data_IF_654031986761
#
_entry.id   IF_654031986761
#
_cell.length_a   1.000
_cell.length_b   1.000
_cell.length_c   1.000
_cell.angle_alpha   90.00
_cell.angle_beta   90.00
_cell.angle_gamma   90.00
#
_symmetry.space_group_name_H-M   'P 1'
#
loop_
_entity.id
_entity.type
_entity.pdbx_description
1 polymer ?
#
# COMPACT_ATOMS: atom_id res chain seq x y z
N UNK A 1 -22.01 -39.62 -14.12
CA UNK A 1 -21.35 -39.34 -13.09
C UNK A 1 -20.69 -38.10 -13.64
N UNK A 2 -20.84 -37.06 -14.57
CA UNK A 2 -19.73 -35.78 -15.48
C UNK A 2 -19.67 -34.82 -13.97
N UNK A 3 -18.41 -34.77 -13.55
CA UNK A 3 -17.84 -33.77 -12.94
C UNK A 3 -18.07 -32.54 -13.67
N UNK A 4 -18.19 -31.70 -13.75
CA UNK A 4 -18.54 -30.44 -14.72
C UNK A 4 -17.15 -29.64 -13.44
N UNK A 5 -15.99 -29.92 -14.26
CA UNK A 5 -14.74 -28.74 -13.47
C UNK A 5 -15.27 -27.26 -13.71
N UNK A 6 -15.39 -26.60 -12.40
CA UNK A 6 -15.86 -25.09 -12.03
C UNK A 6 -14.44 -24.44 -12.87
N UNK A 7 -14.55 -24.09 -13.76
CA UNK A 7 -13.73 -22.94 -14.63
C UNK A 7 -13.89 -21.68 -13.69
N UNK A 8 -13.44 -21.07 -12.56
CA UNK A 8 -13.31 -19.87 -12.18
C UNK A 8 -13.71 -19.16 -13.29
N UNK A 9 -14.73 -17.98 -13.07
CA UNK A 9 -14.67 -16.88 -14.43
C UNK A 9 -13.77 -15.92 -14.05
N UNK A 10 -12.86 -15.80 -15.25
CA UNK A 10 -11.99 -14.75 -15.54
C UNK A 10 -12.34 -13.61 -14.48
N UNK A 11 -11.98 -12.86 -14.00
CA UNK A 11 -12.22 -11.30 -13.18
C UNK A 11 -12.77 -10.55 -14.63
N UNK A 12 -13.52 -10.00 -14.00
CA UNK A 12 -13.87 -8.74 -15.48
C UNK A 12 -13.02 -7.35 -14.87
N UNK A 13 -13.17 -6.81 -15.95
CA UNK A 13 -12.26 -5.86 -15.98
C UNK A 13 -12.94 -4.59 -15.07
N UNK A 14 -13.91 -4.28 -14.45
CA UNK A 14 -14.74 -3.25 -13.13
C UNK A 14 -14.13 -4.36 -12.16
N UNK A 15 -13.78 -5.97 -12.11
CA UNK A 15 -13.68 -6.33 -10.84
C UNK A 15 -12.19 -5.84 -10.83
N UNK A 16 -10.78 -6.03 -12.09
CA UNK A 16 -9.74 -5.66 -11.56
C UNK A 16 -9.50 -4.20 -11.23
N UNK A 17 -10.54 -2.81 -11.93
CA UNK A 17 -10.22 -1.94 -11.22
C UNK A 17 -11.20 -1.30 -9.94
N UNK A 18 -11.81 -1.95 -9.45
CA UNK A 18 -12.41 -2.02 -7.97
C UNK A 18 -11.26 -2.26 -7.23
N UNK A 19 -10.79 -3.61 -7.41
CA UNK A 19 -9.23 -4.27 -6.60
C UNK A 19 -8.31 -3.21 -6.62
N UNK A 20 -7.72 -2.65 -7.69
CA UNK A 20 -6.76 -1.31 -7.98
C UNK A 20 -7.38 -0.68 -6.94
N UNK A 21 -8.75 0.09 -6.78
CA UNK A 21 -8.82 1.35 -6.09
C UNK A 21 -9.27 0.96 -4.53
N UNK A 22 -9.31 -0.45 -3.74
CA UNK A 22 -9.29 -1.09 -2.79
C UNK A 22 -8.08 -0.78 -2.47
N UNK A 23 -7.01 -1.72 -3.32
CA UNK A 23 -5.58 -1.78 -3.11
C UNK A 23 -5.29 -0.14 -2.34
N UNK A 24 -5.27 0.39 -3.29
CA UNK A 24 -4.72 1.96 -3.60
C UNK A 24 -5.14 2.94 -2.27
N UNK A 25 -6.11 2.89 -1.98
CA UNK A 25 -6.88 3.12 -0.48
C UNK A 25 -6.24 2.54 0.55
N UNK A 26 -6.13 1.43 0.38
CA UNK A 26 -5.24 0.78 1.67
C UNK A 26 -3.71 0.97 1.84
N UNK A 27 -2.98 0.68 0.65
CA UNK A 27 -2.03 1.43 0.61
C UNK A 27 -1.81 3.15 0.94
N UNK A 28 -2.23 3.90 1.07
CA UNK A 28 -2.77 5.35 1.29
C UNK A 28 -2.55 4.99 2.93
N UNK A 29 -3.70 4.68 3.62
CA UNK A 29 -3.88 4.37 5.11
C UNK A 29 -3.09 3.71 5.46
N UNK A 30 -2.36 2.63 5.24
CA UNK A 30 -1.06 2.15 5.55
C UNK A 30 -0.05 3.22 5.75
N UNK A 31 0.62 3.58 4.31
CA UNK A 31 1.41 5.26 4.80
C UNK A 31 1.15 5.74 5.50
N UNK A 32 0.21 6.24 5.94
CA UNK A 32 -0.32 7.40 6.70
C UNK A 32 -0.45 6.57 8.29
N UNK A 33 -0.60 5.74 8.24
CA UNK A 33 -0.26 4.95 9.89
C UNK A 33 1.14 4.57 10.10
N UNK A 34 2.10 4.67 9.13
CA UNK A 34 3.56 4.61 9.47
C UNK A 34 4.47 6.09 9.50
N UNK A 35 3.61 7.12 8.98
CA UNK A 35 4.16 8.45 8.82
C UNK A 35 3.68 8.50 10.73
N UNK A 36 2.69 8.09 11.02
CA UNK A 36 2.26 8.51 13.31
C UNK A 36 3.37 7.64 13.64
N UNK A 37 4.22 6.67 13.40
CA UNK A 37 4.67 4.95 13.86
C UNK A 37 6.29 6.10 13.55
N UNK A 38 6.35 6.72 12.40
CA UNK A 38 7.62 7.71 12.20
C UNK A 38 7.74 8.79 13.25
N UNK A 39 6.96 9.42 13.09
CA UNK A 39 6.65 10.55 14.29
C UNK A 39 6.51 10.42 15.92
N UNK A 40 5.83 9.29 16.14
CA UNK A 40 6.50 8.90 17.09
C UNK A 40 7.89 8.64 17.83
N UNK A 41 8.69 7.89 16.99
CA UNK A 41 10.27 7.41 16.99
C UNK A 41 10.97 8.63 16.53
N UNK A 42 10.77 9.90 16.48
CA UNK A 42 11.36 11.15 16.15
C UNK A 42 12.22 11.39 14.63
N UNK A 43 11.19 10.59 14.04
CA UNK A 43 11.47 10.75 12.21
C UNK A 43 10.65 11.51 11.32
N UNK A 44 10.80 13.04 12.46
CA UNK A 44 9.50 13.82 11.16
C UNK A 44 9.72 14.07 9.59
N UNK A 45 10.98 14.15 9.39
CA UNK A 45 11.21 14.20 7.80
C UNK A 45 10.49 12.74 6.95
N UNK A 46 10.71 11.85 7.71
CA UNK A 46 10.33 10.49 7.28
C UNK A 46 8.80 10.48 7.23
N UNK A 47 7.95 10.96 8.55
CA UNK A 47 6.85 11.13 8.48
C UNK A 47 5.86 12.24 7.22
N UNK A 48 7.08 13.11 7.33
CA UNK A 48 6.32 13.94 6.22
C UNK A 48 6.12 13.70 5.15
N UNK A 49 6.97 12.73 4.23
CA UNK A 49 7.40 11.69 2.99
C UNK A 49 6.28 10.99 3.32
N UNK A 50 5.82 10.17 4.14
CA UNK A 50 5.23 8.92 3.71
C UNK A 50 3.79 9.39 3.88
N UNK A 51 3.43 10.60 4.18
CA UNK A 51 1.82 11.47 4.19
C UNK A 51 2.07 12.04 2.40
N UNK A 52 3.07 12.44 2.60
CA UNK A 52 3.46 13.06 0.62
C UNK A 52 2.90 12.01 -0.69
N UNK A 53 3.89 10.80 -0.17
CA UNK A 53 3.29 9.68 -0.45
C UNK A 53 1.92 9.36 -0.83
N UNK A 54 1.25 8.59 0.48
CA UNK A 54 -0.27 8.68 0.64
C UNK A 54 -0.97 9.47 -0.07
N UNK A 55 -0.64 10.64 -0.35
CA UNK A 55 -1.35 11.96 -0.86
C UNK A 55 -1.49 11.51 -1.92
N UNK A 56 -0.53 11.15 -3.04
CA UNK A 56 0.10 11.71 -4.28
C UNK A 56 -0.62 10.36 -4.84
N UNK A 57 -1.04 8.47 -4.03
CA UNK A 57 -1.79 7.46 -4.00
C UNK A 57 -3.03 7.92 -4.65
N UNK A 58 -3.30 8.99 -3.40
CA UNK A 58 -4.92 9.37 -3.35
C UNK A 58 -5.25 9.98 -4.65
N UNK A 59 -4.75 11.08 -4.50
CA UNK A 59 -4.71 11.45 -6.43
C UNK A 59 -4.58 10.85 -7.23
N UNK A 60 -4.17 9.86 -7.49
CA UNK A 60 -3.52 8.93 -9.03
C UNK A 60 -4.80 7.85 -8.65
N UNK A 61 -5.36 7.35 -7.47
CA UNK A 61 -5.99 6.48 -7.46
C UNK A 61 -6.55 5.70 -8.82
N UNK A 62 -7.69 7.02 -9.38
CA UNK A 62 -8.21 6.35 -10.51
C UNK A 62 -7.17 5.98 -11.85
N UNK A 63 -5.74 6.92 -11.92
CA UNK A 63 -5.30 6.74 -12.92
C UNK A 63 -4.10 5.22 -12.85
N UNK A 64 -4.32 5.05 -11.33
CA UNK A 64 -3.68 3.22 -11.20
C UNK A 64 -4.31 2.15 -11.28
N UNK A 65 -5.80 2.84 -10.93
CA UNK A 65 -6.84 1.29 -11.30
C UNK A 65 -7.27 0.92 -12.65
N UNK A 66 -7.15 2.69 -13.87
CA UNK A 66 -7.49 1.41 -15.50
C UNK A 66 -6.28 1.81 -15.70
N UNK A 67 -5.03 2.21 -15.78
CA UNK A 67 -3.67 1.89 -16.19
C UNK A 67 -2.57 0.74 -16.27
N UNK A 68 -2.25 -0.07 -16.73
CA UNK A 68 -2.14 -1.80 -16.87
C UNK A 68 -0.81 -1.36 -15.84
N UNK A 69 -0.42 -0.09 -16.05
CA UNK A 69 1.03 0.05 -15.18
C UNK A 69 0.88 0.63 -13.88
N UNK A 70 -0.78 0.44 -13.57
CA UNK A 70 -0.84 0.93 -12.19
C UNK A 70 -1.02 -0.11 -10.70
N UNK A 71 -0.40 -1.79 -11.75
CA UNK A 71 0.28 -2.68 -11.26
C UNK A 71 1.49 -2.58 -10.70
N UNK A 72 2.28 -2.17 -11.34
CA UNK A 72 3.78 -1.76 -10.84
C UNK A 72 4.04 -0.80 -9.88
N UNK A 73 2.80 0.12 -9.81
CA UNK A 73 3.24 1.36 -9.19
C UNK A 73 2.50 0.68 -7.65
N UNK A 74 1.19 -0.37 -7.93
CA UNK A 74 0.90 -0.81 -6.48
C UNK A 74 2.00 -2.16 -5.55
N UNK A 75 2.77 -2.82 -6.88
CA UNK A 75 3.90 -3.60 -6.41
C UNK A 75 5.18 -3.18 -5.76
N UNK A 76 5.48 -1.61 -6.31
CA UNK A 76 6.76 -0.61 -5.71
C UNK A 76 6.02 -0.62 -3.90
N UNK A 77 4.75 0.38 -4.24
CA UNK A 77 4.16 0.92 -3.08
C UNK A 77 4.05 0.15 -1.97
N UNK A 78 3.77 -1.47 -1.89
CA UNK A 78 3.66 -2.42 -1.43
C UNK A 78 5.15 -3.35 -1.23
N UNK A 79 6.06 -3.03 -1.68
CA UNK A 79 7.47 -3.18 -1.16
C UNK A 79 7.90 -1.83 0.06
N UNK A 80 7.85 -0.62 -0.55
CA UNK A 80 8.03 0.59 -0.06
C UNK A 80 7.20 -0.09 1.67
N UNK A 81 5.87 0.11 1.72
CA UNK A 81 5.13 -0.39 2.93
C UNK A 81 6.15 -0.82 4.15
N UNK A 82 6.10 -2.36 3.18
CA UNK A 82 6.90 -3.60 3.75
C UNK A 82 8.68 -2.92 4.53
N UNK A 83 9.32 -1.96 3.74
CA UNK A 83 10.08 -1.87 3.78
C UNK A 83 9.90 -0.52 5.43
N UNK A 84 9.45 0.45 5.38
CA UNK A 84 9.50 1.28 5.89
C UNK A 84 9.02 1.04 7.01
N UNK A 85 8.40 -0.16 6.93
CA UNK A 85 7.56 -1.18 8.57
C UNK A 85 8.73 -1.53 9.05
N UNK A 86 9.57 -2.65 8.59
CA UNK A 86 10.43 -2.88 9.26
C UNK A 86 11.92 -2.09 9.98
N UNK A 87 11.64 -0.78 9.17
CA UNK A 87 12.68 0.51 9.74
C UNK A 87 12.01 0.65 11.00
N UNK A 88 10.76 1.28 10.80
CA UNK A 88 10.37 1.78 12.13
C UNK A 88 9.98 0.58 13.38
N UNK A 89 9.97 -0.70 13.39
CA UNK A 89 9.73 -1.41 14.11
C UNK A 89 11.65 -1.50 15.16
N UNK A 90 12.08 -1.89 14.15
CA UNK A 90 13.78 -1.76 14.44
C UNK A 90 14.01 -0.35 15.25
N UNK A 91 13.59 1.06 14.96
CA UNK A 91 14.02 2.24 15.52
C UNK A 91 13.04 2.16 16.70
N UNK A 92 11.87 1.72 16.57
CA UNK A 92 11.11 1.57 18.03
C UNK A 92 11.87 0.67 19.06
N UNK A 93 11.97 -0.39 19.05
CA UNK A 93 12.75 -1.13 19.63
C UNK A 93 14.14 -0.95 20.45
N UNK A 94 14.95 -0.12 19.51
CA UNK A 94 16.33 0.10 19.88
C UNK A 94 15.86 1.60 21.27
N UNK A 95 14.80 2.08 20.50
CA UNK A 95 14.51 3.14 21.77
C UNK A 95 13.99 2.85 23.09
N UNK A 96 13.38 1.66 22.93
CA UNK A 96 13.12 1.03 24.09
C UNK A 96 13.84 0.82 25.01
N UNK A 97 15.04 -0.05 24.54
CA UNK A 97 16.13 -0.26 25.15
C UNK A 97 17.14 0.70 25.36
N UNK A 98 17.13 1.80 25.46
CA UNK A 98 17.95 3.04 26.13
C UNK A 98 16.98 3.50 27.02
#
# INVERSE_FOLDING_TARGET
MQQKTLQSPSPSEADIVRDRLVLASRYSECLRRLARSAEQVRHSDLAAKLIEVARFMERMSDDIALSDDGIEVLRRAARLIGTVERLVDREAKTSVLH
#
